data_IF_297879767573
#
_entry.id   IF_297879767573
#
_cell.length_a   1.000
_cell.length_b   1.000
_cell.length_c   1.000
_cell.angle_alpha   90.00
_cell.angle_beta   90.00
_cell.angle_gamma   90.00
#
_symmetry.space_group_name_H-M   'P 1'
#
loop_
_entity.id
_entity.type
_entity.pdbx_description
1 polymer ?
#
# COMPACT_ATOMS: atom_id res chain seq x y z
N UNK A 1 -4.47 7.23 15.31
CA UNK A 1 -5.38 7.96 14.00
C UNK A 1 -4.07 8.41 13.21
N UNK A 2 -4.09 8.35 12.15
CA UNK A 2 -3.15 8.42 10.68
C UNK A 2 -3.00 10.05 10.52
N UNK A 3 -2.40 10.72 11.16
CA UNK A 3 -2.10 12.14 11.32
C UNK A 3 -0.91 12.98 10.04
N UNK A 4 -1.05 14.00 9.46
CA UNK A 4 0.36 14.41 9.02
C UNK A 4 1.24 13.95 7.66
N UNK A 5 2.27 14.01 8.09
CA UNK A 5 3.46 13.46 6.79
C UNK A 5 2.89 12.02 6.20
N UNK A 6 2.74 11.25 7.38
CA UNK A 6 2.56 9.78 7.85
C UNK A 6 1.97 9.40 6.55
N UNK A 7 0.95 9.94 6.53
CA UNK A 7 -0.72 9.73 6.26
C UNK A 7 -0.52 10.27 4.48
N UNK A 8 0.31 11.27 4.39
CA UNK A 8 0.62 11.68 2.81
C UNK A 8 1.50 10.84 2.14
N UNK A 9 2.49 10.24 2.78
CA UNK A 9 3.49 9.02 1.87
C UNK A 9 3.02 8.00 1.80
N UNK A 10 1.97 7.85 2.53
CA UNK A 10 1.11 6.59 2.43
C UNK A 10 0.32 6.61 1.01
N UNK A 11 -0.24 7.57 0.93
CA UNK A 11 -1.04 7.82 -0.20
C UNK A 11 -0.75 8.62 -1.10
N UNK A 12 0.45 9.34 -1.14
CA UNK A 12 1.50 9.32 -2.32
C UNK A 12 1.70 7.59 -2.86
N UNK A 13 2.09 7.00 -2.12
CA UNK A 13 2.41 5.82 -2.88
C UNK A 13 1.31 4.77 -3.34
N UNK A 14 0.08 5.06 -3.01
CA UNK A 14 -0.87 4.40 -3.56
C UNK A 14 -1.46 4.95 -4.36
N UNK A 15 -1.33 6.06 -4.95
CA UNK A 15 -1.33 6.39 -6.21
C UNK A 15 -0.23 6.67 -6.96
N UNK A 16 1.12 6.42 -6.55
CA UNK A 16 1.67 5.97 -7.69
C UNK A 16 1.30 4.22 -7.67
N UNK A 17 1.13 3.20 -7.69
CA UNK A 17 0.19 2.02 -7.58
C UNK A 17 -0.91 2.18 -8.82
N UNK A 18 -2.10 3.03 -8.64
CA UNK A 18 -2.67 3.25 -9.08
C UNK A 18 -2.23 3.58 -10.66
N UNK A 19 -1.38 4.58 -10.78
CA UNK A 19 -1.07 5.28 -12.11
C UNK A 19 -0.34 4.43 -12.39
N UNK A 20 0.79 3.49 -11.99
CA UNK A 20 1.64 2.27 -12.70
C UNK A 20 0.31 0.90 -13.44
N UNK A 21 -0.97 1.18 -12.73
CA UNK A 21 -1.94 -0.07 -12.76
C UNK A 21 -2.71 0.54 -14.40
N UNK A 22 -3.19 2.04 -13.88
CA UNK A 22 -3.59 2.77 -15.40
C UNK A 22 -2.99 2.74 -16.61
N UNK A 23 -1.86 2.71 -16.26
CA UNK A 23 -0.43 2.35 -17.26
C UNK A 23 -0.09 1.38 -17.96
N UNK A 24 -0.48 -0.13 -17.18
CA UNK A 24 -0.77 -1.77 -17.34
C UNK A 24 0.96 -1.90 -17.23
N UNK A 25 1.56 -0.58 -16.32
CA UNK A 25 3.07 -1.22 -15.58
C UNK A 25 2.73 -2.40 -14.72
N UNK A 26 2.32 -3.32 -14.97
CA UNK A 26 2.27 -4.47 -14.16
C UNK A 26 3.07 -4.96 -13.02
N UNK A 27 4.21 -4.99 -13.41
CA UNK A 27 5.28 -4.77 -12.32
C UNK A 27 5.77 -3.72 -11.73
N UNK A 28 5.93 -2.58 -12.20
CA UNK A 28 5.61 -1.47 -11.51
C UNK A 28 5.09 -1.09 -10.49
N UNK A 29 3.92 -1.61 -10.92
CA UNK A 29 2.36 -1.96 -9.87
C UNK A 29 2.76 -2.79 -8.57
N UNK A 30 3.29 -3.80 -8.92
CA UNK A 30 3.68 -5.04 -7.77
C UNK A 30 4.81 -4.69 -6.97
N UNK A 31 5.94 -3.86 -7.70
CA UNK A 31 6.71 -3.29 -6.70
C UNK A 31 6.74 -2.24 -5.93
N UNK A 32 5.63 -1.32 -6.40
CA UNK A 32 5.21 -0.10 -5.41
C UNK A 32 4.06 -0.79 -4.09
N UNK A 33 3.26 -1.83 -4.66
CA UNK A 33 2.50 -2.63 -3.36
C UNK A 33 3.24 -3.11 -2.71
N UNK A 34 4.40 -3.75 -3.00
CA UNK A 34 5.78 -4.58 -2.09
C UNK A 34 6.37 -3.40 -0.89
N UNK A 35 6.74 -2.18 -1.62
CA UNK A 35 7.41 -0.97 -0.95
C UNK A 35 5.71 -0.43 0.14
N UNK A 36 4.70 0.01 -0.35
CA UNK A 36 3.43 -0.11 0.51
C UNK A 36 3.40 -0.62 1.45
N UNK A 37 3.59 -2.34 1.45
CA UNK A 37 3.21 -2.77 2.63
C UNK A 37 4.19 -2.96 3.93
N UNK A 38 5.65 -2.51 3.27
CA UNK A 38 7.08 -2.40 4.03
C UNK A 38 6.68 -1.12 4.38
N UNK A 39 5.96 0.01 4.30
CA UNK A 39 5.95 1.38 4.47
C UNK A 39 5.13 1.03 5.88
N UNK A 40 3.93 0.60 5.90
CA UNK A 40 2.94 0.59 6.50
C UNK A 40 3.23 -0.09 7.73
N UNK A 41 4.20 -1.79 7.75
CA UNK A 41 5.13 -2.31 8.86
C UNK A 41 5.85 -1.25 9.60
N UNK A 42 7.02 -0.43 8.81
CA UNK A 42 7.80 0.34 8.87
C UNK A 42 6.88 1.51 10.10
N UNK A 43 5.94 1.96 9.73
CA UNK A 43 5.26 2.92 10.68
C UNK A 43 4.49 2.36 11.56
N UNK A 44 4.27 1.56 12.11
CA UNK A 44 3.50 0.90 13.14
C UNK A 44 4.86 0.29 13.59
N UNK A 45 6.12 -0.32 13.50
CA UNK A 45 6.92 -0.94 14.39
C UNK A 45 7.73 0.73 14.88
N UNK A 46 7.55 1.94 14.55
CA UNK A 46 8.34 2.81 14.42
C UNK A 46 7.27 3.84 15.38
N UNK A 47 5.95 3.19 15.78
CA UNK A 47 4.49 3.55 16.89
C UNK A 47 3.99 5.15 16.22
N UNK A 48 4.81 5.40 14.57
CA UNK A 48 3.72 6.20 13.71
C UNK A 48 2.06 6.07 13.63
N UNK A 49 1.98 4.71 13.74
CA UNK A 49 0.30 4.50 13.26
C UNK A 49 -0.08 3.66 14.55
N UNK A 50 -1.30 3.98 15.05
CA UNK A 50 -1.87 3.01 15.95
C UNK A 50 -2.76 2.06 15.69
N UNK A 51 -2.81 0.77 16.50
CA UNK A 51 -3.76 -0.49 15.84
C UNK A 51 -4.83 -0.47 14.64
N UNK A 52 -5.92 0.22 15.20
CA UNK A 52 -6.66 0.93 14.51
C UNK A 52 -6.68 1.28 12.97
N UNK A 53 -5.15 2.27 12.96
CA UNK A 53 -5.30 2.66 11.97
C UNK A 53 -4.18 1.67 10.54
N UNK A 54 -3.32 0.92 11.41
CA UNK A 54 -3.14 -0.13 10.81
C UNK A 54 -3.82 -2.07 10.33
N UNK A 55 -4.51 -1.60 11.47
CA UNK A 55 -5.97 -2.48 10.69
C UNK A 55 -6.43 -2.37 9.31
N UNK A 56 -6.84 -0.88 9.28
CA UNK A 56 -7.47 -0.39 8.29
C UNK A 56 -6.40 -0.82 6.49
N UNK A 57 -4.97 0.38 7.36
CA UNK A 57 -4.60 -0.19 6.04
C UNK A 57 -4.18 -1.49 5.67
N UNK A 58 -4.59 -2.78 6.57
CA UNK A 58 -4.17 -4.12 6.30
C UNK A 58 -5.26 -4.54 5.38
N UNK A 59 -6.23 -3.96 5.48
CA UNK A 59 -7.65 -4.48 4.64
C UNK A 59 -7.32 -4.01 3.29
N UNK A 60 -6.47 -2.52 2.94
CA UNK A 60 -6.29 -2.30 1.87
C UNK A 60 -5.17 -3.24 1.29
N UNK A 61 -4.34 -3.83 1.94
CA UNK A 61 -2.95 -4.83 1.73
C UNK A 61 -3.83 -5.78 1.34
N UNK A 62 -4.48 -6.08 1.36
CA UNK A 62 -4.85 -7.34 1.69
C UNK A 62 -6.05 -7.66 0.28
N UNK A 63 -6.78 -6.29 -0.08
CA UNK A 63 -7.60 -6.10 -1.36
C UNK A 63 -6.37 -5.78 -3.08
N UNK A 64 -5.31 -4.95 -2.41
CA UNK A 64 -4.07 -4.86 -3.40
C UNK A 64 -3.62 -6.72 -3.83
N UNK A 65 -3.46 -7.47 -2.80
CA UNK A 65 -3.16 -8.90 -2.77
C UNK A 65 -3.85 -9.73 -3.43
N UNK A 66 -5.17 -9.77 -3.45
CA UNK A 66 -6.32 -9.92 -4.56
C UNK A 66 -6.31 -9.26 -6.00
N UNK A 67 -6.45 -8.49 -5.79
CA UNK A 67 -5.83 -7.77 -7.25
C UNK A 67 -5.15 -8.28 -8.14
N UNK A 68 -3.73 -8.01 -7.44
CA UNK A 68 -2.30 -8.67 -8.13
C UNK A 68 -2.50 -10.29 -8.17
N UNK A 69 -3.13 -11.12 -7.77
CA UNK A 69 -3.20 -12.75 -7.46
C UNK A 69 -4.20 -12.89 -8.72
N UNK A 70 -4.61 -11.96 -9.45
CA UNK A 70 -5.46 -12.08 -10.36
C UNK A 70 -5.12 -11.66 -11.74
N UNK A 71 -3.96 -10.72 -12.02
CA UNK A 71 -3.26 -10.83 -12.74
C UNK A 71 -1.95 -11.77 -12.74
N UNK A 72 -1.44 -12.09 -12.02
CA UNK A 72 -0.64 -12.93 -11.88
C UNK A 72 -1.18 -14.63 -12.59
N UNK A 73 -2.34 -14.46 -12.52
CA UNK A 73 -2.89 -16.11 -12.85
C UNK A 73 -3.60 -16.06 -14.25
N UNK A 74 -3.74 -15.01 -15.07
CA UNK A 74 -3.79 -14.39 -16.31
C UNK A 74 -2.54 -14.89 -17.35
#
# INVERSE_FOLDING_TARGET
>A
MLFGKTKKVLEDKEDEIKLNLSNNYKDSAYKGYLEYIQLVNDFKDKGKIGDKDFEKLNYKIEDYKRMFANYIKR
#
